data_IF_743766562855
#
_entry.id   IF_743766562855
#
_cell.length_a   1.000
_cell.length_b   1.000
_cell.length_c   1.000
_cell.angle_alpha   90.00
_cell.angle_beta   90.00
_cell.angle_gamma   90.00
#
_symmetry.space_group_name_H-M   'P 1'
#
loop_
_entity.id
_entity.type
_entity.pdbx_description
1 polymer ?
#
# COMPACT_ATOMS: atom_id res chain seq x y z
N UNK A 1 -16.13 -19.40 7.45
CA UNK A 1 -15.75 -18.48 6.87
C UNK A 1 -14.45 -18.36 6.02
N UNK A 2 -15.39 -18.18 4.21
CA UNK A 2 -14.16 -18.60 3.35
C UNK A 2 -14.88 -17.01 2.51
N UNK A 3 -15.22 -16.09 3.18
CA UNK A 3 -15.92 -14.84 1.90
C UNK A 3 -15.08 -13.90 1.82
N UNK A 4 -13.83 -13.62 2.91
CA UNK A 4 -12.75 -12.40 2.54
C UNK A 4 -12.53 -12.13 1.21
N UNK A 5 -12.12 -11.26 0.46
CA UNK A 5 -11.11 -10.95 -0.45
C UNK A 5 -9.69 -10.58 -0.13
N UNK A 6 -8.94 -11.22 -0.76
CA UNK A 6 -7.50 -10.71 -0.01
C UNK A 6 -6.77 -10.46 -1.51
N UNK A 7 -6.47 -9.44 -2.24
CA UNK A 7 -5.66 -8.92 -3.06
C UNK A 7 -4.11 -8.47 -2.80
N UNK A 8 -3.20 -9.00 -3.00
CA UNK A 8 -1.90 -8.29 -3.35
C UNK A 8 -1.70 -7.26 -4.74
N UNK A 9 -0.49 -6.52 -4.28
CA UNK A 9 0.05 -5.44 -5.14
C UNK A 9 1.37 -5.04 -4.70
N UNK A 10 2.21 -5.54 -5.77
CA UNK A 10 3.57 -4.81 -5.48
C UNK A 10 4.12 -3.85 -6.13
N UNK A 11 4.75 -2.92 -5.74
CA UNK A 11 5.03 -1.66 -6.73
C UNK A 11 6.50 -1.61 -6.92
N UNK A 12 6.77 -1.35 -7.86
CA UNK A 12 7.89 -0.68 -8.05
C UNK A 12 7.84 0.73 -8.76
N UNK A 13 8.77 0.73 -10.39
CA UNK A 13 8.66 2.10 -11.20
C UNK A 13 7.01 1.94 -11.65
N UNK A 14 6.41 0.19 -12.01
CA UNK A 14 4.87 -0.08 -12.15
C UNK A 14 4.29 -0.59 -10.99
N UNK A 15 3.17 -0.72 -10.70
CA UNK A 15 2.31 -1.81 -9.85
C UNK A 15 1.98 -2.86 -10.98
N UNK A 16 2.40 -3.77 -9.93
CA UNK A 16 1.35 -5.67 -10.85
C UNK A 16 0.46 -6.10 -9.67
N UNK A 17 -0.93 -6.50 -9.77
CA UNK A 17 -1.35 -7.49 -8.99
C UNK A 17 -0.68 -8.78 -9.21
N UNK A 18 -0.35 -9.80 -7.93
CA UNK A 18 0.36 -11.04 -7.89
C UNK A 18 -0.58 -11.93 -7.30
N UNK A 19 -0.13 -12.88 -6.90
CA UNK A 19 -0.88 -14.08 -6.35
C UNK A 19 -0.01 -14.21 -5.04
N UNK A 20 -0.50 -14.44 -3.89
CA UNK A 20 0.32 -15.30 -2.70
C UNK A 20 1.38 -15.84 -2.98
N UNK A 21 1.14 -17.33 -3.96
CA UNK A 21 2.37 -17.96 -4.41
C UNK A 21 3.54 -17.58 -5.22
N UNK A 22 3.36 -16.35 -5.58
CA UNK A 22 4.15 -15.41 -5.70
C UNK A 22 5.41 -14.24 -5.13
N UNK A 23 4.70 -13.99 -3.95
CA UNK A 23 5.41 -13.89 -2.98
C UNK A 23 6.59 -13.95 -2.71
N UNK A 24 7.49 -15.55 -2.61
CA UNK A 24 8.87 -15.38 -2.44
C UNK A 24 9.63 -15.46 -3.56
N UNK A 25 9.26 -15.22 -4.81
CA UNK A 25 9.80 -15.08 -6.08
C UNK A 25 9.44 -13.63 -6.28
N UNK A 26 9.22 -12.61 -5.46
CA UNK A 26 9.47 -11.40 -5.88
C UNK A 26 10.58 -11.10 -5.44
N UNK A 27 11.30 -11.57 -5.59
CA UNK A 27 12.98 -11.06 -4.76
C UNK A 27 13.49 -10.64 -6.33
N UNK A 28 13.56 -9.03 -5.94
CA UNK A 28 14.83 -8.20 -6.22
C UNK A 28 14.95 -8.13 -7.62
N UNK A 29 13.99 -8.35 -8.59
CA UNK A 29 13.85 -7.66 -9.93
C UNK A 29 14.28 -6.19 -9.58
N UNK A 30 15.07 -5.82 -10.38
CA UNK A 30 15.94 -4.30 -10.15
C UNK A 30 15.25 -3.11 -11.24
N UNK A 31 13.89 -3.43 -10.64
CA UNK A 31 13.11 -2.24 -10.95
C UNK A 31 13.29 -1.09 -10.02
N UNK A 32 13.80 -0.10 -10.24
CA UNK A 32 14.08 1.35 -9.29
C UNK A 32 12.37 1.73 -8.86
N UNK A 33 12.35 2.15 -7.68
CA UNK A 33 11.17 3.08 -7.59
C UNK A 33 10.00 2.87 -6.79
N UNK A 34 9.30 4.01 -6.33
CA UNK A 34 7.96 3.59 -5.72
C UNK A 34 6.73 4.00 -5.78
N UNK A 35 6.43 3.50 -7.00
CA UNK A 35 4.96 3.83 -7.28
C UNK A 35 3.30 3.68 -6.73
N UNK A 36 3.18 4.47 -5.60
CA UNK A 36 2.23 4.14 -4.80
C UNK A 36 0.99 4.36 -5.65
N UNK A 37 1.30 5.56 -6.15
CA UNK A 37 0.15 6.41 -7.10
C UNK A 37 -0.75 4.77 -8.10
N UNK A 38 -0.20 4.54 -8.83
CA UNK A 38 -0.47 2.97 -9.50
C UNK A 38 -0.27 1.83 -8.52
N UNK A 39 -0.37 2.03 -7.53
CA UNK A 39 -0.27 0.70 -6.67
C UNK A 39 -1.88 1.23 -6.14
N UNK A 40 -2.07 2.06 -5.63
CA UNK A 40 -3.75 2.50 -4.56
C UNK A 40 -4.59 2.41 -6.55
N UNK A 41 -4.25 2.94 -7.37
CA UNK A 41 -4.79 2.74 -8.69
C UNK A 41 -5.53 1.62 -8.80
N UNK A 42 -4.67 0.33 -8.94
CA UNK A 42 -4.97 -1.34 -8.85
C UNK A 42 -5.51 -1.83 -7.97
N UNK A 43 -4.79 -1.25 -6.11
CA UNK A 43 -5.81 -1.52 -5.36
C UNK A 43 -7.22 -1.41 -5.55
N UNK A 44 -7.34 0.19 -5.53
CA UNK A 44 -8.98 0.08 -5.86
C UNK A 44 -9.94 -0.74 -7.28
N UNK A 45 -8.73 -0.97 -7.74
CA UNK A 45 -9.98 -1.28 -9.19
C UNK A 45 -9.98 -2.88 -8.48
N UNK A 46 -9.40 -3.63 -7.58
CA UNK A 46 -9.92 -4.74 -7.05
C UNK A 46 -10.97 -4.95 -6.63
N UNK A 47 -10.63 -4.13 -5.34
CA UNK A 47 -11.69 -3.36 -4.11
C UNK A 47 -13.04 -2.97 -4.78
N UNK A 48 -13.27 -2.67 -6.17
CA UNK A 48 -14.57 -2.11 -6.44
C UNK A 48 -15.50 -2.80 -6.57
N UNK A 49 -15.40 -4.33 -7.12
CA UNK A 49 -16.20 -5.27 -7.03
C UNK A 49 -16.71 -5.77 -5.82
N UNK A 50 -15.90 -5.66 -4.42
CA UNK A 50 -16.11 -6.53 -3.45
C UNK A 50 -16.86 -5.37 -2.63
N UNK A 51 -17.49 -6.20 -1.35
CA UNK A 51 -19.10 -5.29 -0.68
C UNK A 51 -18.29 -5.38 0.98
N UNK A 52 -19.08 -4.29 1.66
CA UNK A 52 -18.61 -4.29 2.81
C UNK A 52 -17.37 -3.19 3.07
N UNK A 53 -16.72 -3.63 4.43
CA UNK A 53 -15.42 -3.22 4.39
C UNK A 53 -14.57 -2.78 3.89
N UNK A 54 -13.70 -2.01 2.85
CA UNK A 54 -12.70 -2.16 2.11
C UNK A 54 -11.84 -0.93 2.67
N UNK A 55 -10.26 -1.71 2.69
CA UNK A 55 -9.04 -1.62 3.48
C UNK A 55 -7.90 -1.79 2.43
N UNK A 56 -6.79 -0.79 2.52
CA UNK A 56 -5.57 -1.40 1.61
C UNK A 56 -4.31 -1.38 2.90
N UNK A 57 -3.97 -2.18 3.48
CA UNK A 57 -2.84 -2.39 3.88
C UNK A 57 -1.29 -2.33 3.38
N UNK A 58 -1.01 -1.07 3.41
CA UNK A 58 0.50 -0.40 2.30
C UNK A 58 1.73 -0.65 3.05
N UNK A 59 2.72 -1.46 2.54
CA UNK A 59 3.79 -1.29 3.41
C UNK A 59 4.84 -1.10 2.67
N UNK A 60 5.67 0.41 3.45
CA UNK A 60 6.66 0.72 2.35
C UNK A 60 7.56 1.71 3.71
N UNK A 61 9.13 1.64 2.64
CA UNK A 61 10.53 2.13 3.05
C UNK A 61 10.46 3.68 2.36
N UNK A 62 9.83 3.97 1.41
CA UNK A 62 10.61 5.08 0.55
C UNK A 62 9.21 6.08 0.30
N UNK A 63 9.67 7.11 -0.08
CA UNK A 63 8.58 8.29 -0.45
C UNK A 63 8.32 7.63 -1.76
N UNK A 64 6.74 8.32 -2.50
CA UNK A 64 6.41 7.74 -3.79
C UNK A 64 7.15 8.33 -4.92
N UNK A 65 8.14 7.81 -5.72
CA UNK A 65 9.19 8.25 -6.73
C UNK A 65 8.73 7.89 -8.21
N UNK A 66 7.93 7.21 -8.17
CA UNK A 66 7.24 7.02 -9.50
C UNK A 66 5.72 7.26 -9.93
N UNK A 67 5.14 7.39 -10.98
CA UNK A 67 3.92 7.65 -10.86
C UNK A 67 3.57 7.29 -12.52
N UNK A 68 2.41 7.31 -12.80
CA UNK A 68 1.35 6.78 -13.83
C UNK A 68 1.01 8.18 -14.81
N UNK A 69 1.45 8.81 -15.68
CA UNK A 69 1.03 9.70 -16.59
C UNK A 69 -0.60 9.72 -17.12
N UNK A 70 -1.06 10.50 -17.24
CA UNK A 70 -2.66 10.25 -18.07
C UNK A 70 -2.49 9.68 -19.32
N UNK A 71 -0.91 9.83 -19.94
CA UNK A 71 -1.15 8.92 -21.53
C UNK A 71 -0.47 7.94 -21.11
N UNK A 72 -0.98 6.66 -19.95
CA UNK A 72 -0.11 6.00 -19.49
C UNK A 72 1.06 4.86 -19.00
N UNK A 73 1.97 6.21 -19.29
CA UNK A 73 3.46 5.97 -19.20
C UNK A 73 4.09 6.41 -17.68
N UNK A 74 5.18 5.47 -17.18
CA UNK A 74 5.80 5.29 -16.12
C UNK A 74 6.80 6.53 -15.78
N UNK A 75 6.81 7.39 -15.22
CA UNK A 75 7.57 8.44 -14.75
C UNK A 75 8.58 8.01 -13.49
N UNK A 76 9.95 7.79 -13.59
CA UNK A 76 10.54 7.57 -12.23
C UNK A 76 11.67 8.80 -11.76
N UNK A 77 11.30 9.60 -10.39
CA UNK A 77 12.63 10.03 -10.53
C UNK A 77 12.84 10.31 -8.94
N UNK A 78 14.26 10.56 -8.46
CA UNK A 78 14.93 10.45 -6.99
C UNK A 78 15.41 12.28 -7.54
N UNK A 79 15.20 12.78 -6.60
CA UNK A 79 13.87 12.97 -5.17
C UNK A 79 12.56 13.05 -6.36
N UNK A 80 12.06 12.57 -5.18
CA UNK A 80 10.47 12.54 -5.70
C UNK A 80 10.20 14.11 -6.56
N UNK A 81 9.19 13.91 -7.89
CA UNK A 81 8.90 15.65 -7.90
C UNK A 81 7.48 15.87 -7.77
N UNK A 82 6.73 16.78 -7.48
CA UNK A 82 5.79 17.66 -7.17
C UNK A 82 4.56 16.66 -7.89
N UNK A 83 4.93 16.38 -8.59
CA UNK A 83 3.92 15.80 -9.40
C UNK A 83 4.28 14.40 -9.66
N UNK A 84 4.83 14.37 -9.56
CA UNK A 84 4.96 12.12 -8.49
C UNK A 84 4.09 12.48 -7.01
N UNK A 85 4.13 13.40 -6.14
CA UNK A 85 3.48 13.61 -4.97
C UNK A 85 2.30 13.53 -5.48
N UNK A 86 1.38 15.01 -6.07
CA UNK A 86 0.75 15.07 -6.27
C UNK A 86 -0.60 13.94 -7.12
N UNK A 87 -0.13 13.42 -8.23
CA UNK A 87 -0.50 12.60 -8.49
C UNK A 87 -0.71 11.17 -7.35
N UNK A 88 0.06 10.89 -6.39
CA UNK A 88 0.04 9.53 -5.52
C UNK A 88 -1.22 10.56 -4.52
N UNK A 89 -1.15 11.38 -3.73
CA UNK A 89 -2.12 11.97 -3.24
C UNK A 89 -3.37 12.82 -4.17
N UNK A 90 -3.86 12.51 -5.06
CA UNK A 90 -5.08 12.58 -5.76
C UNK A 90 -5.06 11.14 -6.00
N UNK A 91 -4.56 10.25 -6.05
CA UNK A 91 -5.14 9.08 -6.12
C UNK A 91 -6.03 8.27 -4.71
N UNK A 92 -4.85 8.76 -3.99
CA UNK A 92 -5.13 8.57 -2.19
C UNK A 92 -7.15 9.09 -2.20
N UNK A 93 -7.02 10.95 -2.48
CA UNK A 93 -8.31 10.75 -2.41
C UNK A 93 -9.19 10.08 -3.13
N UNK A 94 -9.03 9.42 -4.50
CA UNK A 94 -9.97 8.52 -4.78
C UNK A 94 -10.20 7.26 -4.60
N UNK A 95 -9.57 6.87 -3.48
CA UNK A 95 -9.54 5.57 -2.63
C UNK A 95 -10.38 6.18 -1.96
N UNK A 96 -10.40 7.40 -1.11
CA UNK A 96 -11.23 7.59 0.31
C UNK A 96 -12.60 8.06 0.05
N UNK A 97 -12.79 8.48 -1.34
CA UNK A 97 -13.92 8.86 -2.16
C UNK A 97 -14.51 7.35 -2.46
N UNK A 98 -13.80 6.21 -2.55
CA UNK A 98 -14.22 4.87 -2.75
C UNK A 98 -14.97 4.42 -1.91
N UNK A 99 -14.73 4.86 -0.80
CA UNK A 99 -14.56 4.05 1.26
C UNK A 99 -13.61 3.26 1.21
N UNK A 100 -12.30 3.52 0.56
CA UNK A 100 -11.08 2.80 0.78
C UNK A 100 -10.24 2.75 1.77
N UNK A 101 -10.15 2.79 3.08
CA UNK A 101 -9.53 2.57 3.98
C UNK A 101 -7.93 2.44 3.85
N UNK A 102 -7.06 3.38 4.00
CA UNK A 102 -5.80 3.11 3.76
C UNK A 102 -4.77 3.40 5.58
N UNK A 103 -4.31 1.92 5.66
CA UNK A 103 -3.90 1.78 6.44
C UNK A 103 -2.54 1.83 5.89
N UNK A 104 -1.15 2.43 6.56
CA UNK A 104 0.59 2.42 5.81
C UNK A 104 1.33 1.55 7.39
N UNK A 105 1.96 1.23 7.29
CA UNK A 105 3.21 0.42 7.47
C UNK A 105 4.37 1.06 7.08
N UNK A 106 5.11 1.65 7.64
CA UNK A 106 6.48 2.77 7.44
C UNK A 106 7.70 1.50 8.22
N UNK A 107 8.40 1.29 7.22
CA UNK A 107 9.94 0.61 7.60
C UNK A 107 10.75 1.30 7.80
N UNK A 108 11.63 1.70 8.94
CA UNK A 108 12.99 2.80 8.55
C UNK A 108 12.57 4.49 8.10
N UNK A 109 11.62 4.93 8.81
CA UNK A 109 10.90 6.07 8.44
C UNK A 109 12.02 7.20 8.26
N UNK A 110 12.70 7.72 6.79
CA UNK A 110 12.90 9.23 7.07
C UNK A 110 12.21 10.38 7.58
N UNK A 111 12.49 11.52 7.64
CA UNK A 111 11.61 12.82 7.99
C UNK A 111 10.72 13.08 6.83
N UNK A 112 11.10 12.86 5.73
CA UNK A 112 10.38 13.51 4.26
C UNK A 112 8.90 12.32 4.09
N UNK A 113 9.33 10.82 4.23
CA UNK A 113 8.37 9.81 4.10
C UNK A 113 7.02 10.04 5.65
N UNK A 114 8.18 10.65 6.39
CA UNK A 114 6.86 11.05 7.56
C UNK A 114 5.75 11.67 7.68
N UNK A 115 6.53 12.83 6.93
CA UNK A 115 5.56 13.76 6.49
C UNK A 115 4.78 13.93 5.06
N UNK A 116 5.43 13.28 4.07
CA UNK A 116 3.99 12.71 3.51
C UNK A 116 3.02 11.58 3.55
N UNK A 117 3.04 10.81 4.40
CA UNK A 117 2.43 9.56 5.08
C UNK A 117 1.74 10.55 6.12
N UNK A 118 1.95 11.32 6.66
CA UNK A 118 0.79 12.15 7.62
C UNK A 118 -0.19 12.94 7.11
N UNK A 119 0.22 13.39 6.00
CA UNK A 119 -0.34 13.91 4.87
C UNK A 119 -1.44 13.10 4.06
N UNK A 120 -1.39 11.87 3.56
CA UNK A 120 -1.87 11.01 3.25
C UNK A 120 -2.83 10.27 4.10
N UNK A 121 -2.77 10.22 5.89
CA UNK A 121 -3.58 9.86 6.61
C UNK A 121 -4.77 10.70 6.73
N UNK A 122 -4.16 12.05 7.07
CA UNK A 122 -4.74 13.38 7.10
C UNK A 122 -5.88 12.96 5.79
N UNK A 123 -5.77 13.14 4.92
CA UNK A 123 -6.88 13.11 3.42
C UNK A 123 -7.82 11.28 3.70
N UNK A 124 -6.98 10.70 4.22
CA UNK A 124 -7.62 9.57 3.76
C UNK A 124 -8.65 8.98 5.41
N UNK A 125 -8.25 9.62 6.00
CA UNK A 125 -8.82 9.26 7.60
C UNK A 125 -8.11 7.71 8.53
N UNK A 126 -6.83 7.80 7.84
CA UNK A 126 -6.05 6.58 7.97
C UNK A 126 -5.13 6.14 9.38
N UNK A 127 -5.00 4.95 9.14
CA UNK A 127 -3.62 4.62 9.49
C UNK A 127 -2.34 4.31 9.58
N UNK A 128 -1.15 5.45 10.27
CA UNK A 128 0.14 5.35 10.22
C UNK A 128 0.57 4.24 11.34
N UNK A 129 1.56 3.51 11.09
CA UNK A 129 2.44 2.61 11.92
C UNK A 129 3.75 2.67 11.46
N UNK A 130 4.04 3.43 12.43
CA UNK A 130 6.07 3.03 12.39
C UNK A 130 6.89 2.44 13.16
N UNK A 131 6.95 1.45 12.10
CA UNK A 131 8.01 0.05 12.61
C UNK A 131 9.00 -0.31 11.87
N UNK A 132 10.21 -0.98 12.62
CA UNK A 132 11.23 -1.43 11.89
C UNK A 132 10.76 -2.84 11.41
N UNK A 133 11.47 -3.31 10.37
CA UNK A 133 11.42 -4.82 9.97
C UNK A 133 10.67 -6.13 10.51
N UNK A 134 11.48 -5.88 11.54
CA UNK A 134 11.44 -6.75 13.13
C UNK A 134 10.32 -6.78 13.33
N UNK A 135 9.74 -6.13 13.75
CA UNK A 135 8.83 -5.62 14.15
C UNK A 135 7.62 -5.86 13.45
N UNK A 136 7.72 -5.71 12.77
CA UNK A 136 6.61 -5.23 11.30
C UNK A 136 6.04 -7.35 11.22
N UNK A 137 7.31 -7.76 11.01
CA UNK A 137 7.09 -9.85 11.62
C UNK A 137 6.08 -9.95 12.63
N UNK A 138 6.26 -9.81 13.66
CA UNK A 138 5.91 -9.58 15.00
C UNK A 138 4.18 -9.47 15.01
N UNK A 139 3.96 -8.15 14.47
CA UNK A 139 2.52 -7.73 14.48
C UNK A 139 1.79 -8.35 13.64
N UNK A 140 2.23 -9.00 12.52
CA UNK A 140 1.72 -9.79 10.93
C UNK A 140 1.65 -11.28 12.25
N UNK A 141 2.71 -11.52 12.81
CA UNK A 141 2.32 -12.76 13.54
C UNK A 141 1.28 -13.13 14.91
N UNK A 142 1.63 -11.64 15.39
CA UNK A 142 0.43 -11.99 16.68
C UNK A 142 -0.83 -11.55 16.35
N UNK A 143 -1.13 -10.87 15.44
CA UNK A 143 -2.61 -10.86 14.58
C UNK A 143 -3.07 -12.56 14.11
N UNK A 144 -2.43 -13.38 13.37
CA UNK A 144 -2.32 -14.28 12.45
C UNK A 144 -2.67 -15.22 13.72
N UNK A 145 -2.18 -15.55 14.76
CA UNK A 145 -2.43 -16.58 15.97
C UNK A 145 -3.51 -15.74 17.07
N UNK A 146 -3.49 -14.65 17.28
CA UNK A 146 -4.55 -13.89 17.86
C UNK A 146 -6.49 -14.08 17.53
N UNK A 147 -6.18 -14.47 15.80
CA UNK A 147 -7.32 -14.34 15.09
C UNK A 147 -7.55 -16.24 14.91
N UNK A 148 -6.51 -16.38 14.89
CA UNK A 148 -6.53 -17.98 14.96
C UNK A 148 -7.48 -18.55 16.35
N UNK A 149 -6.77 -18.13 17.51
CA UNK A 149 -7.47 -18.24 19.13
C UNK A 149 -9.00 -18.10 18.75
N UNK A 150 -9.25 -17.19 18.18
CA UNK A 150 -11.23 -16.48 18.00
C UNK A 150 -11.62 -17.34 17.48
N UNK A 151 -10.84 -18.08 16.27
CA UNK A 151 -11.73 -19.01 15.27
C UNK A 151 -11.87 -20.54 16.17
N UNK A 152 -11.12 -20.90 16.94
CA UNK A 152 -11.56 -22.13 17.41
C UNK A 152 -13.03 -22.23 18.69
N UNK A 153 -12.72 -20.91 19.12
CA UNK A 153 -13.48 -21.06 20.59
C UNK A 153 -15.66 -20.67 20.22
N UNK A 154 -15.78 -21.28 18.63
CA UNK A 154 -16.76 -21.15 17.91
C UNK A 154 -17.43 -22.38 17.55
#
# INVERSE_FOLDING_TARGET
FPRDYLGLVTFSETARVITADRLPEVSWDFIYGTNMQHGFMLARKLLAREHGTKQILMITDGEPTAHITDDGDAVFHYPPTRETVEATLAEVVRCTRAGIRINTFMLDATSSLATFIERLTEMNGGRAFFTTPEDLGRYVLVDFVSHRRLRRAG
#
